data_IF_468512273899
#
_entry.id   IF_468512273899
#
_cell.length_a   1.000
_cell.length_b   1.000
_cell.length_c   1.000
_cell.angle_alpha   90.00
_cell.angle_beta   90.00
_cell.angle_gamma   90.00
#
_symmetry.space_group_name_H-M   'P 1'
#
loop_
_entity.id
_entity.type
_entity.pdbx_description
1 polymer ?
#
# COMPACT_ATOMS: atom_id res chain seq x y z
N UNK A 1 -32.59 10.97 -0.22
CA UNK A 1 -30.96 10.76 -0.39
C UNK A 1 -30.46 9.20 -0.82
N UNK A 2 -30.28 9.05 -1.75
CA UNK A 2 -29.69 7.43 -2.13
C UNK A 2 -28.03 7.83 -1.88
N UNK A 3 -28.07 7.22 -0.10
CA UNK A 3 -26.61 7.52 0.40
C UNK A 3 -25.73 6.22 -0.98
N UNK A 4 -24.50 6.55 -1.19
CA UNK A 4 -24.07 6.14 -2.09
C UNK A 4 -23.52 4.81 -0.77
N UNK A 5 -23.16 3.28 -1.78
CA UNK A 5 -22.74 2.29 -0.81
C UNK A 5 -21.70 2.46 -0.15
N UNK A 6 -21.40 1.96 1.18
CA UNK A 6 -20.45 2.32 2.01
C UNK A 6 -19.10 0.96 0.87
N UNK A 7 -17.81 1.59 0.49
CA UNK A 7 -16.99 0.73 -0.19
C UNK A 7 -16.66 -0.26 1.20
N UNK A 8 -16.33 -1.40 0.14
CA UNK A 8 -16.06 -3.02 1.20
C UNK A 8 -14.59 -2.51 1.82
N UNK A 9 -14.21 -1.64 0.74
CA UNK A 9 -12.48 -1.79 1.07
C UNK A 9 -11.91 -0.10 0.84
N UNK A 10 -11.24 0.52 2.20
CA UNK A 10 -10.68 1.84 1.85
C UNK A 10 -9.24 2.02 2.24
N UNK A 11 -8.43 2.89 1.41
CA UNK A 11 -6.81 3.35 1.36
C UNK A 11 -6.54 4.51 1.94
N UNK A 12 -5.99 5.14 2.56
CA UNK A 12 -5.67 6.05 3.59
C UNK A 12 -4.24 5.81 3.93
N UNK A 13 -3.49 7.21 3.95
CA UNK A 13 -2.51 8.01 4.05
C UNK A 13 -2.54 8.49 5.18
N UNK A 14 -1.46 8.70 6.07
CA UNK A 14 -1.37 9.64 7.03
C UNK A 14 0.52 10.01 7.51
N UNK A 15 0.92 11.16 8.33
CA UNK A 15 1.91 11.02 8.97
C UNK A 15 2.92 10.92 7.68
N UNK A 16 2.78 11.12 6.69
CA UNK A 16 4.23 11.32 5.90
C UNK A 16 5.27 11.90 6.03
N UNK A 17 6.62 11.13 5.85
CA UNK A 17 7.68 12.11 6.22
C UNK A 17 8.99 11.19 5.19
N UNK A 18 9.52 12.23 4.96
CA UNK A 18 11.13 11.56 4.02
C UNK A 18 12.11 10.69 5.19
N UNK A 19 12.69 9.13 4.71
CA UNK A 19 13.57 8.97 5.67
C UNK A 19 14.72 9.07 5.15
N UNK A 20 15.52 10.02 5.95
CA UNK A 20 17.20 10.21 5.50
C UNK A 20 17.66 9.20 6.33
N UNK A 21 19.09 8.65 5.70
CA UNK A 21 20.31 7.51 6.47
C UNK A 21 21.22 9.01 6.90
N UNK A 22 21.62 8.80 8.13
CA UNK A 22 22.27 9.69 9.15
C UNK A 22 23.61 8.52 9.70
N UNK A 23 24.69 9.41 9.80
CA UNK A 23 25.34 8.49 11.06
C UNK A 23 25.49 7.90 12.18
N UNK A 24 23.78 8.79 12.66
CA UNK A 24 22.91 7.89 13.82
C UNK A 24 22.13 7.00 13.94
N UNK A 25 21.98 6.84 12.20
CA UNK A 25 20.57 5.66 11.99
C UNK A 25 19.55 6.50 11.11
N UNK A 26 18.71 6.37 10.33
CA UNK A 26 17.68 6.65 9.55
C UNK A 26 16.76 7.77 10.56
N UNK A 27 16.69 8.77 10.12
CA UNK A 27 15.74 9.85 10.65
C UNK A 27 14.39 10.33 9.76
N UNK A 28 13.79 10.19 10.10
CA UNK A 28 12.35 10.94 10.04
C UNK A 28 12.29 12.56 10.06
N UNK A 29 12.50 12.91 8.48
CA UNK A 29 12.34 14.38 7.97
C UNK A 29 11.10 14.76 7.02
N UNK A 30 10.78 16.08 7.59
CA UNK A 30 9.61 16.65 6.72
C UNK A 30 9.31 16.14 4.86
N UNK A 31 8.38 15.77 4.67
CA UNK A 31 7.96 16.11 3.27
C UNK A 31 8.39 16.65 2.65
N UNK A 32 8.87 18.19 2.58
CA UNK A 32 9.18 19.08 1.77
C UNK A 32 10.68 19.01 1.31
N UNK A 33 11.75 17.92 2.61
CA UNK A 33 12.69 17.81 2.39
C UNK A 33 12.88 16.17 1.50
N UNK A 34 11.86 15.92 0.27
CA UNK A 34 12.03 15.42 -0.82
C UNK A 34 12.59 15.45 -1.48
N UNK A 35 14.08 14.31 -1.99
CA UNK A 35 14.86 14.37 -2.72
C UNK A 35 14.74 13.46 -3.97
N UNK A 36 14.82 12.73 -5.09
CA UNK A 36 14.40 12.00 -6.09
C UNK A 36 14.57 10.98 -5.72
N UNK A 37 16.10 10.32 -4.78
CA UNK A 37 16.37 9.54 -4.51
C UNK A 37 15.18 8.62 -2.88
N UNK A 38 15.27 9.83 -1.89
CA UNK A 38 14.22 9.55 -1.38
C UNK A 38 13.28 8.45 -1.34
N UNK A 39 13.29 7.69 -0.04
CA UNK A 39 12.10 7.26 0.68
C UNK A 39 11.08 8.22 1.08
N UNK A 40 9.49 7.95 0.74
CA UNK A 40 8.66 8.21 1.76
C UNK A 40 7.79 7.17 2.23
N UNK A 41 8.13 7.33 3.50
CA UNK A 41 7.49 6.54 4.96
C UNK A 41 6.07 7.35 5.46
N UNK A 42 5.18 6.32 6.08
CA UNK A 42 4.25 6.92 6.47
C UNK A 42 3.27 6.08 6.99
N UNK A 43 1.83 6.39 7.89
CA UNK A 43 0.85 5.50 8.03
C UNK A 43 0.30 5.12 6.60
N UNK A 44 0.00 3.80 6.69
CA UNK A 44 -1.00 3.35 5.27
C UNK A 44 -2.00 2.60 6.03
N UNK A 45 -3.63 2.89 5.93
CA UNK A 45 -4.16 2.33 5.90
C UNK A 45 -4.96 1.39 5.06
N UNK A 46 -4.86 0.19 5.01
CA UNK A 46 -5.85 -0.65 4.01
C UNK A 46 -7.07 -1.24 5.00
N UNK A 47 -8.44 -0.72 4.81
CA UNK A 47 -9.37 -1.11 5.48
C UNK A 47 -10.06 -2.00 4.60
N UNK A 48 -10.59 -3.27 5.21
CA UNK A 48 -11.41 -4.37 4.71
C UNK A 48 -12.54 -4.37 5.32
N UNK A 49 -13.85 -4.35 5.19
CA UNK A 49 -14.69 -4.71 6.03
C UNK A 49 -14.87 -3.97 7.62
N UNK A 50 -14.00 -3.12 7.40
CA UNK A 50 -13.90 -1.67 8.57
C UNK A 50 -12.99 -2.25 9.30
N UNK A 51 -12.39 -3.03 9.08
CA UNK A 51 -11.18 -3.61 9.88
C UNK A 51 -9.50 -3.28 9.11
N UNK A 52 -8.69 -2.92 9.95
CA UNK A 52 -6.97 -2.45 9.33
C UNK A 52 -6.76 -3.56 9.19
N UNK A 53 -5.87 -3.34 8.17
CA UNK A 53 -5.05 -4.79 7.60
C UNK A 53 -3.73 -4.20 8.54
N UNK A 54 -3.09 -5.31 9.20
CA UNK A 54 -1.94 -5.05 10.15
C UNK A 54 -0.63 -5.34 9.17
N UNK A 55 0.31 -5.16 10.25
CA UNK A 55 1.60 -5.91 9.44
C UNK A 55 1.90 -4.77 8.10
N UNK A 56 1.40 -3.80 7.75
CA UNK A 56 1.26 -2.92 6.95
C UNK A 56 3.12 -2.33 6.63
N UNK A 57 3.76 -1.89 7.56
CA UNK A 57 5.00 -0.95 7.80
C UNK A 57 5.88 -1.48 9.04
N UNK A 58 7.15 -1.41 8.46
CA UNK A 58 8.36 -2.08 8.94
C UNK A 58 8.94 -1.92 10.47
N UNK A 59 8.83 -0.97 11.18
CA UNK A 59 9.05 -0.79 12.34
C UNK A 59 7.83 -0.42 13.09
N UNK A 60 6.55 -0.38 12.65
CA UNK A 60 5.40 0.56 13.15
C UNK A 60 4.07 0.63 12.16
N UNK A 61 3.27 0.94 12.86
CA UNK A 61 1.87 0.97 12.32
C UNK A 61 2.68 2.85 11.10
N UNK A 62 2.84 3.46 11.27
CA UNK A 62 3.33 4.78 10.64
C UNK A 62 5.13 4.63 9.73
N UNK A 63 5.65 3.44 9.65
CA UNK A 63 6.48 3.05 8.85
C UNK A 63 6.34 2.36 7.56
N UNK A 64 5.77 2.74 6.79
CA UNK A 64 5.35 1.91 5.59
C UNK A 64 5.92 2.79 4.48
N UNK A 65 6.93 2.12 3.48
CA UNK A 65 7.65 2.55 2.54
C UNK A 65 6.62 2.97 1.70
N UNK A 66 6.05 3.82 1.03
CA UNK A 66 4.93 4.42 -0.09
C UNK A 66 5.89 3.86 -1.61
N UNK A 67 7.21 3.66 -1.41
CA UNK A 67 7.53 3.43 -2.77
C UNK A 67 7.03 1.69 -2.95
N UNK A 68 7.14 1.03 -1.98
CA UNK A 68 7.54 -0.61 -2.29
C UNK A 68 5.69 -0.52 -2.53
N UNK A 69 4.71 -0.27 -1.75
CA UNK A 69 3.34 -0.37 -1.68
C UNK A 69 2.84 -0.22 -2.73
N UNK A 70 3.13 1.45 -3.45
CA UNK A 70 2.48 1.47 -4.91
C UNK A 70 2.82 0.67 -5.59
N UNK A 71 4.24 0.27 -5.88
CA UNK A 71 4.71 -0.90 -7.02
C UNK A 71 3.44 -1.95 -6.52
N UNK A 72 3.52 -2.73 -5.24
CA UNK A 72 2.88 -3.79 -4.90
C UNK A 72 1.76 -3.73 -5.07
N UNK A 73 0.42 -2.16 -4.78
CA UNK A 73 -0.43 -2.35 -5.24
C UNK A 73 -0.83 -1.80 -6.59
N UNK A 74 0.09 -1.65 -7.48
CA UNK A 74 0.19 -1.10 -9.07
C UNK A 74 0.28 -2.92 -9.69
N UNK A 75 1.20 -3.59 -9.01
CA UNK A 75 0.85 -5.11 -9.95
C UNK A 75 -0.44 -5.82 -9.08
N UNK A 76 -0.82 -5.60 -7.86
CA UNK A 76 -2.33 -6.38 -7.57
C UNK A 76 -3.37 -5.83 -8.78
N UNK A 77 -3.44 -4.83 -9.21
CA UNK A 77 -4.03 -3.71 -10.14
C UNK A 77 -3.94 -4.39 -11.49
N UNK A 78 -2.76 -4.55 -11.89
CA UNK A 78 -2.33 -5.53 -13.15
C UNK A 78 -3.29 -6.32 -13.31
N UNK A 79 -2.63 -7.48 -12.25
CA UNK A 79 -2.79 -9.18 -12.11
C UNK A 79 -4.52 -9.10 -12.41
N UNK A 80 -5.04 -8.43 -11.00
CA UNK A 80 -6.53 -8.17 -11.79
C UNK A 80 -7.15 -8.03 -12.45
N UNK A 81 -6.63 -6.86 -13.54
CA UNK A 81 -6.54 -6.17 -14.94
C UNK A 81 -6.67 -7.49 -15.81
N UNK A 82 -5.85 -8.34 -15.54
CA UNK A 82 -5.64 -8.95 -16.91
C UNK A 82 -6.58 -10.42 -16.79
N UNK A 83 -7.11 -10.91 -15.74
CA UNK A 83 -7.63 -12.05 -15.32
C UNK A 83 -8.95 -11.69 -14.46
N UNK A 84 -9.97 -12.45 -14.34
CA UNK A 84 -10.87 -12.42 -13.96
C UNK A 84 -10.98 -13.73 -12.48
N UNK A 85 -10.14 -14.37 -12.84
CA UNK A 85 -9.32 -15.49 -12.08
C UNK A 85 -7.81 -15.08 -11.69
N UNK A 86 -7.44 -14.57 -10.52
CA UNK A 86 -5.85 -14.07 -10.60
C UNK A 86 -5.14 -14.24 -9.01
N UNK A 87 -4.29 -14.17 -9.22
CA UNK A 87 -3.59 -14.53 -8.06
C UNK A 87 -2.45 -13.36 -7.64
N UNK A 88 -2.37 -12.40 -6.52
CA UNK A 88 -1.02 -11.74 -6.93
C UNK A 88 -0.01 -11.93 -4.89
N UNK A 89 0.97 -12.44 -5.18
CA UNK A 89 1.73 -12.38 -3.48
C UNK A 89 2.79 -11.37 -3.25
N UNK A 90 2.88 -10.53 -2.73
CA UNK A 90 3.07 -9.86 -1.71
C UNK A 90 4.05 -10.23 -0.93
N UNK A 91 5.73 -10.80 -1.38
CA UNK A 91 5.95 -11.35 0.25
C UNK A 91 7.56 -10.74 0.27
N UNK A 92 7.38 -9.78 0.88
CA UNK A 92 8.74 -8.98 1.30
C UNK A 92 9.57 -9.24 1.59
N UNK A 93 10.11 -10.69 2.35
CA UNK A 93 10.47 -10.99 2.95
C UNK A 93 11.65 -10.51 4.30
N UNK A 94 11.20 -9.37 4.90
CA UNK A 94 11.84 -8.83 6.16
C UNK A 94 11.74 -9.61 7.11
N UNK A 95 12.50 -9.69 8.05
CA UNK A 95 12.23 -10.74 9.81
C UNK A 95 11.02 -10.52 10.01
N UNK A 96 10.35 -11.25 10.53
CA UNK A 96 8.76 -11.18 11.28
C UNK A 96 7.72 -10.66 10.40
N UNK A 97 7.92 -10.51 8.87
CA UNK A 97 7.07 -10.07 8.05
C UNK A 97 6.15 -10.88 7.65
N UNK A 98 4.76 -11.31 7.60
CA UNK A 98 4.22 -12.41 6.80
C UNK A 98 4.01 -11.84 5.26
N UNK A 99 3.41 -13.06 4.67
CA UNK A 99 3.28 -12.66 3.58
C UNK A 99 1.82 -12.05 2.57
N UNK A 100 1.71 -11.30 1.35
CA UNK A 100 0.09 -10.75 1.56
C UNK A 100 0.03 -11.66 0.54
N UNK A 101 -1.50 -12.12 0.28
CA UNK A 101 -1.69 -12.72 -0.47
C UNK A 101 -3.43 -12.19 -1.17
N UNK A 102 -3.12 -11.50 -2.24
CA UNK A 102 -4.39 -11.08 -3.08
C UNK A 102 -5.10 -11.97 -4.05
N UNK A 103 -6.65 -11.92 -3.64
CA UNK A 103 -7.13 -13.39 -5.21
C UNK A 103 -8.21 -12.55 -5.40
N UNK A 104 -8.77 -12.72 -6.39
CA UNK A 104 -9.97 -12.54 -7.40
C UNK A 104 -10.46 -13.54 -7.90
N UNK A 105 -11.65 -13.49 -7.93
CA UNK A 105 -12.91 -14.22 -8.92
C UNK A 105 -13.90 -13.48 -8.89
N UNK A 106 -13.87 -13.12 -10.58
CA UNK A 106 -14.70 -12.45 -10.98
C UNK A 106 -14.95 -10.73 -10.06
N UNK A 107 -15.79 -9.96 -9.67
CA UNK A 107 -15.71 -9.06 -8.77
C UNK A 107 -15.70 -9.24 -7.28
N UNK A 108 -15.61 -10.33 -7.14
CA UNK A 108 -14.87 -10.65 -5.59
C UNK A 108 -13.54 -10.82 -5.83
N UNK A 109 -13.34 -9.95 -4.50
CA UNK A 109 -11.39 -10.34 -4.44
C UNK A 109 -11.35 -10.61 -2.35
N UNK A 110 -10.21 -11.01 -2.38
CA UNK A 110 -10.05 -11.87 -0.81
C UNK A 110 -8.41 -11.11 -0.70
N UNK A 111 -7.89 -11.01 0.42
CA UNK A 111 -6.96 -10.71 0.85
C UNK A 111 -6.81 -11.93 1.87
N UNK A 112 -5.44 -12.49 1.93
CA UNK A 112 -4.85 -13.15 3.18
C UNK A 112 -3.13 -13.05 3.49
N UNK A 113 -3.22 -13.27 4.86
CA UNK A 113 -2.10 -12.82 5.57
C UNK A 113 -1.40 -14.41 5.71
N UNK A 114 -0.89 -14.72 5.00
CA UNK A 114 0.06 -16.38 5.01
C UNK A 114 1.57 -15.74 5.65
N UNK A 115 2.00 -17.38 5.61
CA UNK A 115 3.17 -17.76 6.25
C UNK A 115 4.25 -16.59 4.81
N UNK A 116 5.30 -16.31 5.29
CA UNK A 116 6.36 -15.93 4.06
C UNK A 116 6.94 -16.99 3.85
N UNK A 117 7.73 -17.36 2.51
CA UNK A 117 7.95 -18.19 2.09
C UNK A 117 9.78 -17.85 2.16
N UNK A 118 10.09 -17.04 2.83
CA UNK A 118 11.43 -16.08 2.58
C UNK A 118 11.77 -16.01 3.75
N UNK A 119 11.00 -15.10 4.73
CA UNK A 119 11.32 -15.12 5.96
C UNK A 119 10.62 -16.05 7.55
N UNK A 120 10.52 -15.34 8.56
CA UNK A 120 10.24 -16.06 9.83
C UNK A 120 8.73 -15.61 9.82
N UNK A 121 7.81 -14.92 9.32
CA UNK A 121 6.78 -14.17 9.41
C UNK A 121 5.69 -15.27 9.12
N UNK A 122 5.01 -14.89 9.88
CA UNK A 122 3.41 -16.16 10.11
C UNK A 122 2.01 -15.60 9.80
N UNK A 123 1.33 -16.64 9.41
CA UNK A 123 -0.03 -15.93 8.60
C UNK A 123 -0.58 -15.56 9.90
N UNK A 124 -1.60 -14.67 9.71
CA UNK A 124 -2.44 -14.25 10.54
C UNK A 124 -4.18 -14.82 10.33
N UNK A 125 -4.38 -15.80 11.72
CA UNK A 125 -5.02 -16.45 11.72
C UNK A 125 -7.07 -15.93 10.97
N UNK A 126 -6.98 -14.48 11.48
CA UNK A 126 -8.01 -13.85 11.29
C UNK A 126 -8.06 -13.07 10.20
N UNK A 127 -6.99 -13.18 9.40
CA UNK A 127 -7.00 -12.54 7.67
C UNK A 127 -7.02 -13.37 7.37
N UNK A 128 -7.77 -14.69 6.86
CA UNK A 128 -7.98 -15.59 5.59
C UNK A 128 -9.03 -15.30 4.85
N UNK A 129 -8.92 -14.85 3.52
CA UNK A 129 -9.74 -14.38 2.69
C UNK A 129 -10.38 -13.47 3.04
N UNK A 130 -9.91 -12.70 3.56
CA UNK A 130 -10.84 -11.12 3.80
C UNK A 130 -11.81 -10.58 2.64
N UNK A 131 -13.18 -10.55 2.37
CA UNK A 131 -13.55 -10.43 1.30
C UNK A 131 -14.03 -8.56 1.01
N UNK A 132 -13.47 -8.35 -0.25
CA UNK A 132 -14.19 -6.94 -0.61
C UNK A 132 -14.32 -6.83 -2.26
N UNK A 133 -14.65 -5.79 -2.98
CA UNK A 133 -15.26 -6.03 -4.12
C UNK A 133 -13.90 -5.06 -5.14
N UNK A 134 -13.51 -6.40 -6.14
CA UNK A 134 -12.69 -5.68 -6.83
C UNK A 134 -12.81 -4.55 -7.05
N UNK A 135 -13.78 -3.93 -8.11
CA UNK A 135 -14.25 -2.60 -8.14
C UNK A 135 -14.25 -1.50 -7.21
N UNK A 136 -14.84 -1.94 -5.87
CA UNK A 136 -13.81 -0.91 -4.89
C UNK A 136 -12.57 -0.69 -4.82
N UNK A 137 -11.99 -1.32 -4.59
CA UNK A 137 -10.68 -1.36 -4.83
C UNK A 137 -9.64 -0.56 -5.56
N UNK A 138 -10.33 -1.28 -6.82
CA UNK A 138 -9.74 -0.27 -8.14
C UNK A 138 -10.44 1.45 -7.98
N UNK A 139 -11.55 1.44 -7.76
CA UNK A 139 -11.62 3.04 -7.58
C UNK A 139 -11.06 3.85 -6.48
N UNK A 140 -11.05 3.11 -5.48
CA UNK A 140 -10.22 3.38 -4.23
C UNK A 140 -8.84 3.78 -4.49
N UNK A 141 -8.29 2.96 -5.05
CA UNK A 141 -6.63 2.94 -5.33
C UNK A 141 -6.55 3.99 -6.06
N UNK A 142 -7.39 4.11 -6.99
CA UNK A 142 -7.50 5.63 -8.31
C UNK A 142 -7.46 7.04 -7.24
N UNK A 143 -8.65 6.63 -6.45
CA UNK A 143 -8.76 7.64 -5.46
C UNK A 143 -7.31 8.20 -4.91
N UNK A 144 -6.75 7.25 -4.13
CA UNK A 144 -5.50 6.99 -2.88
C UNK A 144 -4.49 7.38 -3.96
N UNK A 145 -4.01 6.93 -5.03
CA UNK A 145 -3.09 7.09 -5.94
C UNK A 145 -2.96 8.66 -6.35
N UNK A 146 -4.19 9.64 -6.35
CA UNK A 146 -4.76 10.83 -7.10
C UNK A 146 -4.03 11.84 -6.08
N UNK A 147 -4.74 11.41 -4.39
CA UNK A 147 -4.60 12.24 -3.26
C UNK A 147 -3.46 12.66 -2.85
N UNK A 148 -2.53 11.36 -2.79
CA UNK A 148 -1.17 10.83 -2.58
C UNK A 148 -0.47 11.74 -3.33
N UNK A 149 -0.52 11.58 -4.91
CA UNK A 149 0.31 12.61 -5.71
C UNK A 149 0.25 14.32 -5.47
N UNK A 150 -1.23 14.43 -5.53
CA UNK A 150 -1.27 15.96 -4.92
C UNK A 150 -0.78 16.37 -3.36
N UNK A 151 -0.90 15.48 -2.45
CA UNK A 151 0.31 15.53 -1.13
C UNK A 151 1.32 15.54 -1.46
N UNK A 152 2.02 14.69 -2.41
CA UNK A 152 3.96 14.90 -2.82
C UNK A 152 3.68 16.23 -3.56
N UNK A 153 2.95 16.44 -4.73
CA UNK A 153 3.41 17.48 -5.43
C UNK A 153 3.26 19.12 -4.73
N UNK A 154 2.05 19.13 -3.45
CA UNK A 154 2.01 20.60 -2.75
C UNK A 154 2.73 20.39 -1.39
N UNK A 155 3.61 19.32 -1.41
CA UNK A 155 4.92 19.05 -0.25
C UNK A 155 5.95 19.81 -0.90
N UNK A 156 5.98 19.15 -1.92
CA UNK A 156 7.80 19.13 -2.77
C UNK A 156 7.36 19.20 -3.94
N UNK A 157 7.16 20.74 -4.36
CA UNK A 157 6.81 21.16 -5.59
C UNK A 157 7.61 20.91 -6.88
N UNK A 158 8.99 21.30 -6.05
CA UNK A 158 10.35 20.96 -7.30
C UNK A 158 10.85 19.70 -7.42
N UNK A 159 10.38 18.59 -6.74
CA UNK A 159 11.40 17.32 -6.66
C UNK A 159 10.10 16.21 -6.86
N UNK A 160 8.22 16.36 -6.39
CA UNK A 160 7.75 15.67 -6.46
C UNK A 160 7.16 14.91 -7.56
N UNK A 161 6.95 15.98 -8.51
CA UNK A 161 6.26 15.12 -9.97
C UNK A 161 8.02 14.11 -10.58
N UNK A 162 8.81 14.06 -10.01
CA UNK A 162 10.07 13.65 -10.31
C UNK A 162 10.11 12.38 -9.60
N UNK A 163 9.67 12.29 -8.52
CA UNK A 163 9.64 11.21 -7.75
C UNK A 163 8.47 10.37 -8.14
N UNK A 164 7.47 10.80 -8.33
CA UNK A 164 6.20 10.26 -8.85
C UNK A 164 6.30 9.43 -10.37
N UNK A 165 6.74 9.84 -11.05
CA UNK A 165 7.65 9.59 -11.92
C UNK A 165 7.95 7.99 -12.26
N UNK A 166 8.94 7.81 -11.17
CA UNK A 166 9.41 6.12 -10.95
C UNK A 166 8.25 5.04 -10.83
N UNK A 167 7.28 5.54 -10.51
CA UNK A 167 6.31 4.65 -9.61
C UNK A 167 5.19 4.74 -10.56
N UNK A 168 4.98 5.22 -12.01
CA UNK A 168 3.86 5.10 -12.59
C UNK A 168 3.94 3.77 -13.70
N UNK A 169 2.84 2.89 -13.39
CA UNK A 169 2.66 1.97 -14.26
C UNK A 169 2.80 2.46 -15.41
N UNK A 170 3.47 2.24 -16.96
CA UNK A 170 3.45 2.57 -18.27
C UNK A 170 2.05 2.70 -18.59
#
# INVERSE_FOLDING_TARGET
MNSKPVPTVTLRFENLAVLEDGEEGTKRVPLPSLREDSHIHGGFRLVIGGRVVPYMGYFGADDVCFGDWLTELDGVMEAFAADEVATYVYDEGEQGQPAFVFEREGDVAFLSIADSKISDGEAHPDWQRAVFHYTDLRDEYAHFRADFADEVRRAAPATGEKWLKRFRSA
#
